data_IF_091811465296
#
_entry.id   IF_091811465296
#
_cell.length_a   1.000
_cell.length_b   1.000
_cell.length_c   1.000
_cell.angle_alpha   90.00
_cell.angle_beta   90.00
_cell.angle_gamma   90.00
#
_symmetry.space_group_name_H-M   'P 1'
#
loop_
_entity.id
_entity.type
_entity.pdbx_description
1 polymer ?
#
# COMPACT_ATOMS: atom_id res chain seq x y z
N UNK A 1 -30.60 -22.94 38.15
CA UNK A 1 -30.64 -23.53 36.73
C UNK A 1 -31.93 -23.13 36.21
N UNK A 2 -31.87 -21.87 35.66
CA UNK A 2 -32.74 -21.23 34.79
C UNK A 2 -32.62 -20.34 33.35
N UNK A 3 -32.64 -21.34 32.24
CA UNK A 3 -33.32 -21.29 31.06
C UNK A 3 -33.35 -20.33 30.20
N UNK A 4 -32.19 -20.88 28.93
CA UNK A 4 -31.72 -19.46 28.11
C UNK A 4 -32.81 -18.62 27.42
N UNK A 5 -32.41 -17.52 27.69
CA UNK A 5 -33.43 -16.60 26.29
C UNK A 5 -33.07 -16.76 25.19
N UNK A 6 -34.54 -17.75 24.35
CA UNK A 6 -34.23 -17.12 23.04
C UNK A 6 -34.24 -15.98 22.18
N UNK A 7 -33.43 -15.42 20.89
CA UNK A 7 -33.46 -14.23 20.45
C UNK A 7 -34.48 -13.84 19.83
N UNK A 8 -35.99 -13.84 20.68
CA UNK A 8 -37.02 -13.77 19.90
C UNK A 8 -37.78 -12.62 20.47
N UNK A 9 -37.39 -11.31 19.80
CA UNK A 9 -38.60 -10.17 19.66
C UNK A 9 -39.50 -10.75 18.66
N UNK A 10 -40.62 -11.47 19.31
CA UNK A 10 -42.21 -11.99 17.76
C UNK A 10 -42.69 -10.27 18.34
N UNK A 11 -42.91 -10.07 17.32
CA UNK A 11 -43.84 -9.16 16.96
C UNK A 11 -45.26 -9.51 16.92
N UNK A 12 -45.76 -9.78 18.33
CA UNK A 12 -47.31 -9.74 18.18
C UNK A 12 -48.40 -9.04 17.35
N UNK A 13 -49.33 -9.40 16.59
CA UNK A 13 -49.79 -8.33 15.72
C UNK A 13 -51.06 -8.43 17.03
N UNK A 14 -51.09 -7.08 17.33
CA UNK A 14 -52.34 -6.77 18.53
C UNK A 14 -53.48 -7.02 17.65
N UNK A 15 -54.74 -7.63 18.94
CA UNK A 15 -55.98 -8.60 18.08
C UNK A 15 -57.08 -7.21 17.66
N UNK A 16 -56.93 -7.76 16.57
CA UNK A 16 -57.91 -6.47 15.24
C UNK A 16 -57.90 -4.98 14.62
N UNK A 17 -57.11 -5.28 13.69
CA UNK A 17 -57.17 -4.60 12.53
C UNK A 17 -57.36 -2.85 12.66
N UNK A 18 -56.34 -2.36 12.71
CA UNK A 18 -55.56 -1.54 12.66
C UNK A 18 -56.22 0.44 13.29
N UNK A 19 -54.87 1.48 13.46
CA UNK A 19 -53.82 1.79 12.80
C UNK A 19 -52.62 1.55 13.80
N UNK A 20 -52.06 0.96 14.44
CA UNK A 20 -51.36 0.82 15.95
C UNK A 20 -50.26 0.21 15.43
N UNK A 21 -48.98 0.56 15.02
CA UNK A 21 -47.46 -0.16 14.93
C UNK A 21 -47.12 0.43 16.44
N UNK A 22 -47.59 -0.33 17.20
CA UNK A 22 -46.61 0.24 18.61
C UNK A 22 -45.63 -0.97 18.22
N UNK A 23 -44.07 0.21 17.78
CA UNK A 23 -42.97 -0.35 18.20
C UNK A 23 -42.81 -0.52 19.69
N UNK A 24 -42.71 -2.13 19.90
CA UNK A 24 -42.54 -2.86 20.84
C UNK A 24 -41.02 -2.13 21.48
N UNK A 25 -40.30 -1.14 22.12
CA UNK A 25 -39.39 -0.93 22.56
C UNK A 25 -39.54 -1.30 23.91
N UNK A 26 -38.57 -1.97 24.25
CA UNK A 26 -38.39 -2.27 25.82
C UNK A 26 -38.79 -1.53 26.88
N UNK A 27 -39.87 -1.61 28.11
CA UNK A 27 -40.03 -0.47 28.57
C UNK A 27 -38.57 -0.08 29.67
N UNK A 28 -38.17 -0.66 29.72
CA UNK A 28 -36.65 -0.26 31.03
C UNK A 28 -35.73 -0.60 29.60
N UNK A 29 -34.40 -0.05 30.22
CA UNK A 29 -33.10 -0.58 29.84
C UNK A 29 -32.42 -1.74 30.33
N UNK A 30 -32.82 -2.27 30.95
CA UNK A 30 -32.96 -3.69 31.93
C UNK A 30 -33.01 -4.53 31.48
N UNK A 31 -34.02 -5.01 30.23
CA UNK A 31 -34.43 -5.58 29.81
C UNK A 31 -33.92 -5.69 28.39
N UNK A 32 -32.72 -4.79 28.33
CA UNK A 32 -32.22 -4.87 26.58
C UNK A 32 -31.44 -5.87 26.63
N UNK A 33 -31.03 -7.08 26.02
CA UNK A 33 -30.12 -7.46 25.56
C UNK A 33 -29.44 -7.06 24.43
N UNK A 34 -28.17 -6.78 24.63
CA UNK A 34 -27.15 -6.64 23.73
C UNK A 34 -26.07 -7.83 22.91
N UNK A 35 -26.27 -8.29 21.56
CA UNK A 35 -25.76 -9.31 21.14
C UNK A 35 -23.99 -8.61 20.74
N UNK A 36 -23.25 -8.24 21.96
CA UNK A 36 -22.16 -7.48 21.17
C UNK A 36 -21.31 -8.38 20.73
N UNK A 37 -21.25 -9.83 21.25
CA UNK A 37 -20.41 -10.45 20.76
C UNK A 37 -20.56 -11.12 19.51
N UNK A 38 -21.27 -11.06 18.30
CA UNK A 38 -21.35 -11.23 17.18
C UNK A 38 -21.19 -10.24 16.40
N UNK A 39 -21.07 -8.72 16.75
CA UNK A 39 -20.92 -7.29 16.17
C UNK A 39 -19.36 -7.77 16.52
N UNK A 40 -18.66 -7.66 17.42
CA UNK A 40 -16.84 -7.78 17.79
C UNK A 40 -16.58 -8.66 16.70
N UNK A 41 -17.04 -10.36 16.87
CA UNK A 41 -16.39 -11.23 15.78
C UNK A 41 -16.62 -11.20 14.22
N UNK A 42 -17.32 -10.33 13.70
CA UNK A 42 -17.04 -9.83 12.38
C UNK A 42 -16.86 -8.38 11.81
N UNK A 43 -17.47 -7.52 12.70
CA UNK A 43 -17.34 -6.30 11.89
C UNK A 43 -15.57 -5.31 11.94
N UNK A 44 -15.20 -5.14 11.04
CA UNK A 44 -13.98 -4.59 10.62
C UNK A 44 -12.46 -5.53 10.38
N UNK A 45 -13.23 -6.64 10.33
CA UNK A 45 -12.12 -7.74 9.52
C UNK A 45 -11.87 -7.22 8.15
N UNK A 46 -12.19 -7.23 7.68
CA UNK A 46 -11.71 -6.23 6.11
C UNK A 46 -11.30 -5.12 6.31
N UNK A 47 -11.38 -4.32 7.11
CA UNK A 47 -10.91 -2.56 6.98
C UNK A 47 -9.28 -3.22 8.20
N UNK A 48 -9.21 -4.53 9.00
CA UNK A 48 -8.02 -4.45 9.76
C UNK A 48 -6.95 -5.35 8.66
N UNK A 49 -7.67 -6.13 7.66
CA UNK A 49 -6.90 -7.05 6.67
C UNK A 49 -6.11 -6.21 5.59
N UNK A 50 -6.89 -4.86 5.27
CA UNK A 50 -6.39 -3.88 4.58
C UNK A 50 -5.59 -3.48 5.18
N UNK A 51 -5.61 -3.04 6.21
CA UNK A 51 -4.02 -2.19 7.14
C UNK A 51 -3.47 -3.34 7.67
N UNK A 52 -3.22 -4.24 7.88
CA UNK A 52 -2.61 -5.10 8.53
C UNK A 52 -1.25 -5.26 8.19
N UNK A 53 -0.23 -5.13 7.11
CA UNK A 53 0.92 -4.83 7.16
C UNK A 53 1.52 -3.13 7.24
N UNK A 54 0.59 -2.38 7.55
CA UNK A 54 0.99 -0.95 7.97
C UNK A 54 1.27 -1.21 9.32
N UNK A 55 0.17 -1.84 9.98
CA UNK A 55 0.25 -1.89 11.26
C UNK A 55 1.05 -2.29 11.95
N UNK A 56 1.85 -3.58 11.52
CA UNK A 56 2.24 -4.52 11.92
C UNK A 56 3.75 -3.83 11.31
N UNK A 57 3.99 -3.40 10.62
CA UNK A 57 5.23 -2.25 10.29
C UNK A 57 5.61 -1.46 11.48
N UNK A 58 4.57 -0.72 11.81
CA UNK A 58 4.76 0.60 12.97
C UNK A 58 4.42 -0.16 14.80
N UNK A 59 5.79 0.20 15.45
CA UNK A 59 5.94 -0.18 16.65
C UNK A 59 4.93 0.19 17.74
N UNK A 60 3.80 1.16 17.29
CA UNK A 60 2.60 1.32 17.97
C UNK A 60 1.63 -0.11 17.79
N UNK A 61 2.30 -1.06 17.02
CA UNK A 61 0.87 -2.50 17.27
C UNK A 61 1.70 -3.12 18.41
N UNK A 62 2.61 -2.74 19.15
CA UNK A 62 3.26 -3.21 20.40
C UNK A 62 2.22 -2.84 21.80
N UNK A 63 1.61 -1.75 21.38
CA UNK A 63 0.23 -1.23 22.59
C UNK A 63 -0.42 -2.13 22.94
N UNK A 64 -1.16 -2.48 23.76
CA UNK A 64 -2.20 -2.94 24.11
C UNK A 64 -3.41 -2.18 23.72
N UNK A 65 -4.29 -2.40 22.81
CA UNK A 65 -5.13 -1.67 22.38
C UNK A 65 -6.63 -2.64 21.95
N UNK A 66 -7.60 -1.59 22.21
CA UNK A 66 -8.84 -2.01 21.14
C UNK A 66 -8.66 -2.38 19.88
N UNK A 67 -8.71 -3.65 19.32
CA UNK A 67 -9.06 -3.99 17.98
C UNK A 67 -10.25 -4.36 17.33
N UNK A 68 -10.77 -4.36 16.43
CA UNK A 68 -12.33 -4.81 16.03
C UNK A 68 -11.66 -6.28 14.87
N UNK A 69 -12.42 -7.22 14.92
CA UNK A 69 -11.54 -8.66 14.33
C UNK A 69 -10.26 -9.11 14.61
N UNK A 70 -10.11 -9.47 16.08
CA UNK A 70 -8.05 -9.19 16.00
C UNK A 70 -8.05 -10.66 15.15
N UNK A 71 -8.77 -12.07 15.22
CA UNK A 71 -8.61 -13.01 14.43
C UNK A 71 -7.91 -12.77 13.25
N UNK A 72 -8.20 -11.71 12.59
CA UNK A 72 -8.07 -11.16 10.69
C UNK A 72 -6.41 -11.33 10.90
N UNK A 73 -5.70 -11.39 11.73
CA UNK A 73 -4.09 -11.02 12.11
C UNK A 73 -3.82 -12.50 12.50
N UNK A 74 -4.46 -13.89 12.68
CA UNK A 74 -4.06 -14.50 13.59
C UNK A 74 -3.87 -15.81 12.55
N UNK A 75 -3.27 -15.42 11.22
CA UNK A 75 -3.23 -16.48 10.36
C UNK A 75 -2.47 -17.23 10.48
N UNK A 76 -2.68 -18.77 9.68
CA UNK A 76 -2.32 -20.21 10.12
C UNK A 76 -0.85 -20.01 9.37
N UNK A 77 -0.87 -18.62 8.29
CA UNK A 77 0.28 -18.83 7.77
C UNK A 77 0.86 -17.40 6.98
N UNK A 78 1.75 -17.14 7.42
CA UNK A 78 2.15 -15.14 7.51
C UNK A 78 2.63 -15.28 5.83
N UNK A 79 2.40 -13.96 4.79
CA UNK A 79 2.70 -13.62 3.83
C UNK A 79 4.53 -13.62 3.58
N UNK A 80 5.19 -13.99 2.89
CA UNK A 80 6.59 -13.46 2.88
C UNK A 80 7.00 -12.73 1.53
N UNK A 81 5.85 -12.18 1.19
CA UNK A 81 6.06 -11.00 -0.11
C UNK A 81 4.82 -10.35 0.12
N UNK A 82 4.79 -8.86 -0.21
CA UNK A 82 4.03 -7.97 -0.35
C UNK A 82 3.26 -8.10 -1.55
N UNK A 83 1.53 -8.13 -1.60
CA UNK A 83 0.92 -8.32 -2.87
C UNK A 83 1.38 -6.94 -3.76
N UNK A 84 1.36 -7.50 -4.61
CA UNK A 84 1.82 -6.62 -5.98
C UNK A 84 0.27 -5.58 -6.29
N UNK A 85 0.38 -4.55 -5.92
CA UNK A 85 -0.76 -3.42 -6.17
C UNK A 85 -1.60 -3.69 -7.69
N UNK A 86 -0.64 -3.48 -8.93
CA UNK A 86 -1.12 -3.29 -10.02
C UNK A 86 -0.48 -4.24 -10.79
N UNK A 87 -1.59 -4.09 -11.76
CA UNK A 87 -1.04 -5.42 -13.43
C UNK A 87 -0.65 -4.60 -14.39
N UNK A 88 0.62 -4.63 -14.60
CA UNK A 88 0.78 -3.71 -15.45
C UNK A 88 2.30 -4.69 -15.88
N UNK A 89 2.93 -4.02 -17.00
CA UNK A 89 4.26 -5.04 -17.50
C UNK A 89 5.06 -4.38 -17.86
N UNK A 90 6.13 -4.62 -16.81
CA UNK A 90 7.38 -3.74 -16.49
C UNK A 90 8.44 -4.58 -17.30
N UNK A 91 9.56 -3.63 -17.90
CA UNK A 91 10.26 -3.96 -18.84
C UNK A 91 11.64 -3.01 -18.46
N UNK A 92 12.30 -3.92 -18.74
CA UNK A 92 13.83 -3.20 -18.37
C UNK A 92 14.30 -2.74 -19.73
N UNK A 93 15.19 -1.50 -20.14
CA UNK A 93 15.56 -0.98 -21.22
C UNK A 93 16.42 -2.20 -21.74
N UNK A 94 17.30 -2.12 -20.89
CA UNK A 94 19.04 -2.35 -21.11
C UNK A 94 19.49 -3.49 -20.66
N UNK A 95 18.64 -4.12 -19.49
CA UNK A 95 19.01 -6.01 -18.92
C UNK A 95 18.21 -6.98 -19.28
N UNK A 96 17.03 -6.43 -20.11
CA UNK A 96 15.84 -7.89 -20.60
C UNK A 96 15.21 -8.37 -19.33
N UNK A 97 15.23 -7.22 -18.73
CA UNK A 97 14.02 -8.52 -17.39
C UNK A 97 12.99 -7.70 -17.91
N UNK A 98 12.09 -8.43 -17.39
CA UNK A 98 10.63 -8.22 -17.76
C UNK A 98 9.80 -8.70 -16.19
N UNK A 99 8.51 -8.23 -16.16
CA UNK A 99 7.95 -8.84 -15.27
C UNK A 99 6.41 -8.04 -15.23
N UNK A 100 5.22 -9.00 -15.27
CA UNK A 100 3.69 -8.67 -15.51
C UNK A 100 3.01 -7.94 -14.53
N UNK A 101 3.77 -7.18 -13.42
CA UNK A 101 2.83 -6.43 -12.25
C UNK A 101 4.17 -5.95 -11.79
N UNK A 102 3.91 -4.89 -10.96
CA UNK A 102 4.43 -3.79 -10.18
C UNK A 102 4.37 -4.43 -8.98
N UNK A 103 5.50 -4.24 -7.87
CA UNK A 103 5.63 -4.64 -6.66
C UNK A 103 5.03 -3.33 -5.73
N UNK A 104 4.74 -3.75 -4.43
CA UNK A 104 4.12 -2.58 -3.94
C UNK A 104 4.51 -1.30 -3.50
N UNK A 105 5.72 -1.42 -3.12
CA UNK A 105 6.27 -0.06 -2.69
C UNK A 105 6.51 0.77 -3.96
N UNK A 106 6.88 0.27 -5.24
CA UNK A 106 6.72 0.46 -6.48
C UNK A 106 5.50 1.27 -6.68
N UNK A 107 4.61 0.03 -6.68
CA UNK A 107 3.18 1.01 -6.72
C UNK A 107 2.69 2.11 -6.09
N UNK A 108 2.70 2.34 -4.79
CA UNK A 108 3.11 3.29 -3.87
C UNK A 108 3.54 4.75 -4.46
N UNK A 109 4.42 4.17 -4.16
CA UNK A 109 5.41 5.99 -5.01
C UNK A 109 5.04 6.55 -6.21
N UNK A 110 4.41 5.32 -7.39
CA UNK A 110 3.50 5.90 -8.72
C UNK A 110 2.72 5.58 -8.69
N UNK A 111 1.76 5.86 -7.24
CA UNK A 111 0.37 5.42 -7.38
C UNK A 111 -0.51 6.95 -8.18
N UNK A 112 0.17 8.23 -8.42
CA UNK A 112 -0.40 9.36 -9.46
C UNK A 112 -0.28 8.76 -11.17
N UNK A 113 0.24 7.47 -11.03
CA UNK A 113 0.37 6.90 -12.63
C UNK A 113 -1.35 6.29 -12.63
N UNK A 114 -1.96 5.83 -11.68
CA UNK A 114 -2.97 5.08 -12.04
C UNK A 114 -3.99 6.55 -12.76
N UNK A 115 -3.85 7.59 -12.35
CA UNK A 115 -4.53 9.01 -12.66
C UNK A 115 -4.32 9.44 -14.56
N UNK A 116 -3.47 8.93 -15.10
CA UNK A 116 -2.96 8.87 -16.11
C UNK A 116 -3.80 8.66 -17.29
N UNK A 117 -4.44 9.35 -18.25
CA UNK A 117 -5.31 9.12 -19.44
C UNK A 117 -4.81 7.92 -20.28
N UNK A 118 -5.86 7.02 -21.16
CA UNK A 118 -5.34 6.53 -22.03
C UNK A 118 -4.18 6.77 -23.30
N UNK A 119 -3.16 6.01 -24.21
CA UNK A 119 -2.00 6.59 -25.02
C UNK A 119 -1.47 7.67 -24.17
N UNK A 120 -1.57 7.94 -22.79
CA UNK A 120 -0.37 9.09 -22.31
C UNK A 120 0.73 8.60 -21.75
N UNK A 121 2.00 9.56 -22.16
CA UNK A 121 3.39 9.17 -22.00
C UNK A 121 4.02 10.07 -21.14
N UNK A 122 4.54 9.56 -19.66
CA UNK A 122 5.15 10.30 -18.97
C UNK A 122 6.89 9.66 -19.02
N UNK A 123 7.85 10.74 -18.27
CA UNK A 123 8.78 10.20 -17.92
C UNK A 123 9.06 10.52 -16.46
N UNK A 124 9.78 9.95 -15.67
CA UNK A 124 9.86 10.29 -14.57
C UNK A 124 11.30 9.55 -13.55
N UNK A 125 12.31 10.55 -13.45
CA UNK A 125 13.31 10.27 -12.54
C UNK A 125 13.71 9.78 -11.11
N UNK A 126 13.61 8.38 -11.04
CA UNK A 126 13.70 8.05 -9.56
C UNK A 126 15.48 8.16 -9.15
N UNK A 127 15.62 8.94 -8.48
CA UNK A 127 17.39 8.35 -7.42
C UNK A 127 16.90 8.70 -6.38
N UNK A 128 18.15 7.71 -5.42
CA UNK A 128 18.14 7.37 -4.33
C UNK A 128 18.86 8.61 -3.26
N UNK A 129 18.19 8.96 -2.53
CA UNK A 129 18.44 10.01 -1.88
C UNK A 129 19.48 9.84 -0.80
N UNK A 130 20.93 9.71 -0.77
CA UNK A 130 21.67 9.51 -0.61
C UNK A 130 22.43 10.86 0.17
N UNK A 131 21.98 12.05 -0.27
CA UNK A 131 22.35 13.20 -0.03
C UNK A 131 21.37 14.16 1.58
N UNK A 132 20.36 13.41 1.63
CA UNK A 132 20.04 14.33 3.05
C UNK A 132 20.86 13.59 4.23
N UNK A 133 21.52 14.70 5.03
CA UNK A 133 21.84 14.00 6.18
C UNK A 133 20.66 13.12 6.86
N UNK A 134 21.05 12.30 7.60
CA UNK A 134 19.61 11.09 8.69
C UNK A 134 18.98 12.72 9.20
N UNK A 135 17.76 12.83 8.64
CA UNK A 135 16.96 14.10 9.41
C UNK A 135 16.71 13.27 10.99
N UNK A 136 17.09 13.87 11.86
CA UNK A 136 17.67 14.02 13.21
C UNK A 136 16.02 13.49 13.65
N UNK A 137 16.02 12.47 13.97
CA UNK A 137 14.66 11.75 14.34
C UNK A 137 13.62 12.68 15.15
N UNK A 138 12.86 13.03 14.87
CA UNK A 138 11.93 14.15 14.95
C UNK A 138 11.05 13.47 16.40
N UNK A 139 10.95 14.28 17.05
CA UNK A 139 10.11 13.42 18.51
C UNK A 139 8.92 12.16 18.54
N UNK A 140 8.04 12.85 17.49
CA UNK A 140 7.19 11.72 16.68
C UNK A 140 7.78 10.36 16.19
N UNK A 141 8.94 10.37 15.28
CA UNK A 141 9.48 9.47 15.36
C UNK A 141 10.56 8.67 16.19
N UNK A 142 10.94 9.04 17.24
CA UNK A 142 10.73 8.07 18.43
C UNK A 142 9.96 7.70 19.20
N UNK A 143 8.63 8.27 19.66
CA UNK A 143 7.39 8.24 20.04
C UNK A 143 6.54 6.79 19.46
N UNK A 144 6.75 7.05 17.88
CA UNK A 144 6.00 6.70 17.01
C UNK A 144 6.47 5.13 16.09
N UNK A 145 8.15 5.25 16.28
CA UNK A 145 8.89 4.15 15.51
C UNK A 145 9.64 3.68 16.29
N UNK A 146 9.87 4.13 17.44
CA UNK A 146 10.72 3.59 18.70
C UNK A 146 12.45 3.97 18.06
N UNK A 147 12.96 4.88 17.26
CA UNK A 147 14.16 4.96 16.95
C UNK A 147 14.98 5.16 18.44
N UNK A 148 16.16 4.67 18.66
CA UNK A 148 17.11 4.72 19.78
C UNK A 148 17.85 5.76 19.39
N UNK A 149 18.44 6.62 20.54
CA UNK A 149 19.02 7.67 19.95
C UNK A 149 20.49 7.42 20.29
N UNK A 150 21.10 5.95 20.11
CA UNK A 150 22.14 5.68 19.77
C UNK A 150 23.27 6.10 18.52
N UNK A 151 23.35 7.15 18.27
CA UNK A 151 24.47 7.55 17.39
C UNK A 151 25.45 7.74 18.02
N UNK A 152 25.99 6.99 18.62
CA UNK A 152 27.79 7.02 19.61
C UNK A 152 28.26 6.06 19.01
N UNK A 153 27.95 5.46 17.91
CA UNK A 153 28.98 4.32 17.47
C UNK A 153 30.18 4.89 15.79
N UNK A 154 31.28 5.15 16.46
CA UNK A 154 32.27 5.63 16.02
C UNK A 154 32.29 5.65 14.41
N UNK A 155 32.55 7.09 13.95
CA UNK A 155 32.24 7.79 12.04
C UNK A 155 33.64 6.94 12.04
N UNK A 156 33.71 5.72 11.78
CA UNK A 156 35.10 5.34 11.10
C UNK A 156 34.66 3.96 10.36
N UNK A 157 33.60 3.75 9.04
CA UNK A 157 33.23 3.28 8.59
C UNK A 157 32.39 3.84 7.36
N UNK A 158 32.30 3.92 6.18
CA UNK A 158 31.43 4.31 5.24
C UNK A 158 30.67 3.28 4.67
N UNK A 159 29.78 2.40 5.76
CA UNK A 159 28.35 2.17 6.15
C UNK A 159 27.53 2.53 5.77
N UNK A 160 27.18 2.57 4.15
CA UNK A 160 26.15 3.35 3.94
C UNK A 160 24.79 3.31 4.39
N UNK A 161 24.26 3.48 5.69
CA UNK A 161 23.31 3.27 5.74
C UNK A 161 22.00 3.43 5.39
N UNK A 162 21.54 2.25 5.73
CA UNK A 162 20.05 1.68 4.08
C UNK A 162 19.04 2.75 4.36
N UNK A 163 18.58 2.89 3.15
CA UNK A 163 16.92 3.42 2.75
C UNK A 163 15.53 2.29 2.98
N UNK A 164 15.84 1.84 4.53
CA UNK A 164 14.79 0.88 4.65
C UNK A 164 13.37 1.87 4.20
N UNK A 165 12.43 1.68 3.49
CA UNK A 165 11.24 1.83 3.56
C UNK A 165 10.38 1.65 4.58
N UNK A 166 9.69 2.85 5.58
CA UNK A 166 9.08 2.83 7.08
C UNK A 166 8.12 2.93 6.99
N UNK A 167 6.90 2.78 8.12
CA UNK A 167 5.56 3.05 8.07
C UNK A 167 5.80 4.61 8.07
N UNK A 168 4.72 5.61 8.08
CA UNK A 168 4.79 7.18 8.49
C UNK A 168 4.55 7.29 9.59
N UNK A 169 5.70 7.79 10.47
CA UNK A 169 5.34 8.13 12.14
C UNK A 169 3.82 8.71 12.64
N UNK A 170 3.35 9.37 11.95
CA UNK A 170 1.89 10.13 11.76
C UNK A 170 1.57 9.44 10.90
N UNK A 171 0.99 8.39 10.35
CA UNK A 171 0.50 8.26 9.45
C UNK A 171 -1.10 8.51 10.22
N UNK A 172 -2.25 7.84 9.43
CA UNK A 172 -3.40 7.79 9.99
C UNK A 172 -3.66 6.79 10.94
N UNK A 173 -3.12 4.97 11.05
CA UNK A 173 -2.70 4.29 11.25
C UNK A 173 -2.35 4.59 12.78
N UNK A 174 -1.32 5.35 12.88
CA UNK A 174 -1.05 5.63 14.51
C UNK A 174 -1.84 6.39 15.41
N UNK A 175 -2.79 7.32 14.66
CA UNK A 175 -3.73 7.71 15.18
C UNK A 175 -4.77 6.85 15.70
N UNK A 176 -5.42 5.94 14.54
CA UNK A 176 -6.19 4.75 15.13
C UNK A 176 -5.43 3.89 16.25
N UNK A 177 -4.42 3.80 15.82
CA UNK A 177 -3.88 2.76 17.54
C UNK A 177 -3.55 3.46 19.14
N UNK A 178 -3.15 5.17 18.81
CA UNK A 178 -3.54 5.66 20.08
C UNK A 178 -4.87 5.68 20.68
N UNK A 179 -5.58 6.13 19.78
CA UNK A 179 -7.45 6.03 20.27
C UNK A 179 -7.77 4.69 20.67
N UNK A 180 -7.28 3.23 19.94
CA UNK A 180 -7.42 2.21 20.79
C UNK A 180 -6.77 1.65 21.96
N UNK A 181 -5.89 2.82 22.28
CA UNK A 181 -5.16 2.43 23.76
C UNK A 181 -6.36 3.55 24.15
N UNK A 182 -6.15 4.22 23.83
CA UNK A 182 -6.75 5.43 24.66
C UNK A 182 -8.65 4.57 25.76
N UNK A 183 -9.52 4.40 24.38
CA UNK A 183 -10.44 3.62 25.15
C UNK A 183 -10.43 2.10 25.25
N UNK A 184 -9.10 1.57 25.32
CA UNK A 184 -8.88 0.44 26.35
C UNK A 184 -8.68 1.15 28.18
N UNK A 185 -7.87 1.82 27.90
CA UNK A 185 -7.85 2.44 29.41
C UNK A 185 -9.06 3.17 29.48
N UNK A 186 -10.22 3.86 29.08
CA UNK A 186 -11.03 4.51 29.75
C UNK A 186 -11.98 3.15 29.79
N UNK A 187 -12.27 1.92 29.23
CA UNK A 187 -13.38 1.00 29.32
C UNK A 187 -12.57 -0.08 30.77
N UNK A 188 -10.82 0.31 30.55
CA UNK A 188 -10.66 -0.35 31.88
C UNK A 188 -10.77 0.36 33.04
N UNK A 189 -10.99 1.45 33.45
CA UNK A 189 -10.85 2.22 34.20
C UNK A 189 -12.71 2.14 34.71
N UNK A 190 -13.66 2.12 33.60
CA UNK A 190 -14.96 2.12 33.77
C UNK A 190 -15.52 1.16 34.47
N UNK A 191 -14.48 -0.78 33.82
CA UNK A 191 -14.89 -1.32 34.37
C UNK A 191 -14.49 -1.38 36.22
N UNK A 192 -13.46 -1.05 36.67
CA UNK A 192 -13.18 -1.21 37.71
C UNK A 192 -14.44 0.04 38.87
N UNK A 193 -14.42 1.22 38.07
CA UNK A 193 -15.42 2.20 38.63
C UNK A 193 -16.68 1.34 39.23
N UNK A 194 -17.02 0.74 38.13
CA UNK A 194 -18.45 0.07 37.99
C UNK A 194 -18.40 -1.41 39.22
N UNK A 195 -17.91 -1.68 39.36
CA UNK A 195 -17.16 -3.06 40.14
C UNK A 195 -17.61 -4.35 39.48
N UNK A 196 -17.16 -4.16 37.78
CA UNK A 196 -17.61 -5.62 37.24
C UNK A 196 -16.13 -5.90 36.66
N UNK A 197 -15.80 -7.50 37.08
CA UNK A 197 -14.61 -8.32 37.02
C UNK A 197 -14.85 -9.01 35.78
N UNK A 198 -16.12 -9.46 35.11
CA UNK A 198 -16.19 -9.74 33.98
C UNK A 198 -15.44 -9.28 32.90
N UNK A 199 -16.50 -7.70 32.83
CA UNK A 199 -15.80 -6.69 31.93
C UNK A 199 -13.74 -6.36 32.11
N UNK A 200 -13.62 -5.86 33.40
CA UNK A 200 -12.26 -6.16 33.41
C UNK A 200 -11.75 -7.78 33.07
N UNK A 201 -11.79 -8.82 33.18
CA UNK A 201 -11.24 -10.03 32.40
C UNK A 201 -11.41 -9.46 30.77
N UNK A 202 -12.79 -8.80 30.49
CA UNK A 202 -12.61 -9.17 29.02
C UNK A 202 -11.39 -7.72 28.75
N UNK A 203 -11.62 -6.27 28.97
CA UNK A 203 -10.71 -5.44 28.96
C UNK A 203 -9.19 -5.81 28.73
N UNK A 204 -8.45 -6.80 29.94
CA UNK A 204 -7.44 -7.23 29.43
C UNK A 204 -7.21 -8.32 29.07
N UNK A 205 -8.03 -9.48 28.57
CA UNK A 205 -7.69 -10.01 27.39
C UNK A 205 -7.86 -9.90 26.10
N UNK A 206 -8.10 -8.76 25.79
CA UNK A 206 -8.80 -7.76 24.65
C UNK A 206 -7.59 -7.30 24.41
N UNK A 207 -7.08 -6.19 25.25
CA UNK A 207 -5.92 -5.37 25.06
C UNK A 207 -4.54 -5.60 24.90
N UNK A 208 -4.27 -7.19 25.63
CA UNK A 208 -3.24 -7.88 25.59
C UNK A 208 -3.16 -8.78 24.40
N UNK A 209 -4.44 -9.77 23.55
CA UNK A 209 -4.43 -9.93 22.48
C UNK A 209 -3.97 -8.78 21.31
N UNK A 210 -4.30 -8.01 21.31
CA UNK A 210 -3.74 -6.56 20.33
C UNK A 210 -2.47 -6.42 20.66
N UNK A 211 -1.39 -6.90 21.97
CA UNK A 211 0.31 -6.53 21.37
C UNK A 211 0.64 -7.81 21.19
N UNK A 212 0.08 -9.07 21.73
CA UNK A 212 0.22 -10.33 21.04
C UNK A 212 0.38 -10.47 19.49
N UNK A 213 -1.11 -10.14 18.73
CA UNK A 213 -0.91 -9.87 17.71
C UNK A 213 0.12 -9.37 16.55
N UNK A 214 0.40 -7.80 17.49
CA UNK A 214 1.76 -7.28 17.10
C UNK A 214 3.28 -7.50 17.36
N UNK A 215 3.36 -8.37 17.89
CA UNK A 215 4.59 -9.09 18.04
C UNK A 215 4.74 -10.38 17.33
N UNK A 216 3.44 -10.68 17.13
CA UNK A 216 3.24 -12.16 16.19
C UNK A 216 3.50 -11.49 15.06
N UNK A 217 3.30 -10.28 14.66
CA UNK A 217 3.19 -10.32 13.12
C UNK A 217 4.13 -9.24 12.75
N UNK A 218 5.28 -8.67 13.70
CA UNK A 218 5.85 -7.58 13.77
C UNK A 218 7.01 -7.89 12.59
N UNK A 219 7.15 -6.76 11.30
CA UNK A 219 8.59 -7.18 10.44
C UNK A 219 9.03 -6.18 9.76
N UNK A 220 9.85 -6.32 9.20
CA UNK A 220 10.92 -5.05 8.38
C UNK A 220 10.78 -5.43 6.91
N UNK A 221 11.21 -4.34 6.50
CA UNK A 221 11.25 -4.52 4.89
C UNK A 221 12.76 -4.27 4.72
N UNK A 222 13.74 -5.73 4.13
CA UNK A 222 15.01 -5.39 3.25
C UNK A 222 14.51 -5.37 1.85
N UNK A 223 15.29 -4.57 1.25
CA UNK A 223 15.41 -4.37 -0.06
C UNK A 223 16.20 -5.03 -0.81
N UNK A 224 16.82 -5.86 -1.76
CA UNK A 224 17.45 -6.43 -2.16
C UNK A 224 19.01 -5.35 -2.73
N UNK A 225 20.07 -6.13 -2.17
CA UNK A 225 21.45 -5.53 -2.81
C UNK A 225 21.72 -6.10 -3.82
N UNK A 226 22.48 -5.67 -4.62
CA UNK A 226 23.42 -5.94 -5.84
C UNK A 226 24.67 -6.13 -5.61
N UNK A 227 25.22 -7.24 -5.16
CA UNK A 227 26.50 -7.51 -4.84
C UNK A 227 27.78 -6.34 -6.27
N UNK A 228 28.62 -6.44 -5.55
CA UNK A 228 29.56 -4.60 -6.33
C UNK A 228 29.91 -5.53 -7.64
N UNK A 229 30.25 -4.72 -8.59
CA UNK A 229 30.39 -4.50 -9.90
C UNK A 229 29.78 -3.78 -10.96
N UNK A 230 30.11 -3.84 -12.36
CA UNK A 230 29.52 -2.90 -13.48
C UNK A 230 28.00 -3.40 -13.27
N UNK A 231 27.01 -2.11 -13.73
CA UNK A 231 25.78 -2.11 -13.54
C UNK A 231 25.53 -1.60 -14.59
N UNK A 232 24.59 -1.72 -15.72
CA UNK A 232 23.95 -1.26 -16.96
C UNK A 232 23.39 -0.04 -16.55
N UNK A 233 23.21 0.75 -17.14
CA UNK A 233 21.91 1.65 -16.97
C UNK A 233 20.23 0.95 -16.16
N UNK A 234 20.01 1.51 -15.48
CA UNK A 234 18.25 0.60 -14.97
C UNK A 234 16.99 1.26 -14.91
N UNK A 235 17.39 1.75 -16.83
CA UNK A 235 16.11 2.61 -17.00
C UNK A 235 14.94 1.40 -17.22
N UNK A 236 13.70 1.45 -16.79
CA UNK A 236 12.73 0.67 -16.81
C UNK A 236 11.10 1.33 -17.23
N UNK A 237 10.69 0.52 -18.13
CA UNK A 237 9.23 1.30 -18.93
C UNK A 237 8.26 0.10 -18.17
N UNK A 238 6.98 0.94 -17.85
CA UNK A 238 6.14 0.56 -17.18
C UNK A 238 5.04 0.48 -18.69
N UNK A 239 4.51 -0.56 -19.09
CA UNK A 239 3.05 -0.94 -19.67
C UNK A 239 1.83 -1.31 -19.05
N UNK A 240 0.59 -0.23 -19.33
CA UNK A 240 -0.72 -0.38 -18.65
C UNK A 240 -1.51 -1.01 -20.09
N UNK A 241 -2.84 -1.81 -19.65
CA UNK A 241 -3.61 -2.51 -20.47
C UNK A 241 -4.11 -1.64 -21.72
N UNK A 242 -4.03 -0.34 -21.09
CA UNK A 242 -4.58 1.03 -21.79
C UNK A 242 -3.89 1.66 -22.78
N UNK A 243 -2.80 1.52 -22.99
CA UNK A 243 -1.50 1.59 -23.84
C UNK A 243 -0.99 2.72 -23.78
N UNK A 244 -1.16 3.34 -22.25
CA UNK A 244 -0.40 4.84 -21.74
C UNK A 244 1.26 4.00 -21.08
N UNK A 245 1.95 4.72 -20.86
CA UNK A 245 3.50 4.47 -20.85
C UNK A 245 3.94 5.27 -19.32
N UNK A 246 4.91 5.00 -18.92
CA UNK A 246 5.55 5.22 -17.57
C UNK A 246 7.17 4.91 -18.17
N UNK A 247 8.22 5.97 -18.52
CA UNK A 247 9.28 5.46 -18.84
C UNK A 247 10.11 6.16 -17.04
N UNK A 248 10.90 5.52 -16.50
CA UNK A 248 11.45 5.61 -15.22
C UNK A 248 12.84 4.88 -15.59
N UNK A 249 13.75 6.80 -15.42
CA UNK A 249 15.03 6.80 -15.28
C UNK A 249 15.34 6.24 -14.37
N UNK A 250 16.24 5.44 -14.07
CA UNK A 250 17.34 4.75 -12.67
C UNK A 250 18.03 4.28 -12.38
N UNK A 251 18.69 4.01 -11.51
CA UNK A 251 20.28 3.35 -11.67
C UNK A 251 19.67 2.19 -11.27
N UNK A 252 20.26 0.61 -11.92
CA UNK A 252 20.02 -0.51 -11.74
C UNK A 252 19.61 -1.00 -10.31
N UNK A 253 20.49 -0.41 -9.50
CA UNK A 253 20.36 -0.48 -8.04
C UNK A 253 18.77 -0.28 -7.14
N UNK A 254 18.34 1.04 -8.06
CA UNK A 254 16.75 1.54 -7.85
C UNK A 254 16.06 0.30 -8.58
N UNK A 255 16.63 -0.14 -9.63
CA UNK A 255 15.54 -0.67 -10.75
C UNK A 255 15.32 -1.61 -10.39
N UNK A 256 16.28 -2.63 -9.69
CA UNK A 256 16.29 -3.72 -9.03
C UNK A 256 15.24 -4.09 -7.33
N UNK A 257 15.29 -3.13 -7.09
CA UNK A 257 15.37 -2.92 -5.77
C UNK A 257 13.11 -2.47 -6.21
N UNK A 258 13.26 -1.60 -6.95
CA UNK A 258 11.74 -0.93 -6.99
C UNK A 258 11.01 -2.03 -7.86
N UNK A 259 11.24 -2.73 -8.90
CA UNK A 259 10.69 -3.78 -10.07
C UNK A 259 11.01 -5.13 -10.71
N UNK A 260 12.61 -4.98 -9.87
CA UNK A 260 12.75 -6.51 -10.80
C UNK A 260 12.20 -7.89 -9.50
N UNK A 261 13.02 -7.18 -8.01
CA UNK A 261 13.46 -7.71 -7.17
C UNK A 261 11.91 -8.03 -6.11
N UNK A 262 11.87 -9.43 -5.41
CA UNK A 262 10.71 -9.37 -4.61
C UNK A 262 10.89 -8.62 -3.57
N UNK A 263 10.01 -8.15 -2.88
CA UNK A 263 9.95 -7.44 -1.11
C UNK A 263 9.77 -8.26 -0.57
N UNK A 264 10.72 -9.01 0.04
CA UNK A 264 10.61 -10.01 1.15
C UNK A 264 10.28 -9.18 2.22
N UNK A 265 9.96 -9.65 3.55
CA UNK A 265 9.21 -9.60 4.75
C UNK A 265 10.27 -10.29 5.54
N UNK A 266 10.59 -9.51 6.41
CA UNK A 266 11.30 -10.14 7.43
C UNK A 266 10.62 -9.94 8.77
N UNK A 267 9.98 -11.44 9.13
CA UNK A 267 9.65 -11.12 10.54
C UNK A 267 10.70 -10.81 11.80
N UNK A 268 10.06 -10.54 12.86
CA UNK A 268 10.44 -10.41 14.26
C UNK A 268 10.93 -11.72 14.60
N UNK A 269 9.98 -12.65 14.45
CA UNK A 269 9.81 -14.15 15.10
C UNK A 269 9.95 -14.90 14.17
N UNK A 270 11.64 -15.40 13.26
CA UNK A 270 11.20 -16.22 12.16
C UNK A 270 10.55 -17.78 12.03
N UNK A 271 10.83 -17.88 13.27
CA UNK A 271 9.72 -19.87 13.52
C UNK A 271 8.63 -19.59 13.35
N UNK A 272 8.05 -20.48 12.34
CA UNK A 272 6.89 -21.05 12.03
C UNK A 272 6.08 -21.23 13.47
N UNK A 273 6.67 -22.02 13.98
CA UNK A 273 6.31 -22.87 15.24
C UNK A 273 5.90 -22.35 16.35
N UNK A 274 6.94 -21.35 16.87
CA UNK A 274 6.33 -19.82 18.15
C UNK A 274 5.43 -19.02 17.44
N UNK A 275 5.34 -18.40 15.70
CA UNK A 275 4.17 -17.79 15.68
C UNK A 275 2.74 -18.61 15.69
N UNK A 276 2.94 -19.74 15.37
CA UNK A 276 1.26 -20.87 15.54
C UNK A 276 1.17 -20.63 16.97
N UNK A 277 2.32 -21.20 18.00
CA UNK A 277 1.85 -21.35 19.45
C UNK A 277 1.53 -19.76 20.15
N UNK A 278 1.79 -18.63 19.23
CA UNK A 278 1.18 -16.81 19.88
C UNK A 278 -0.01 -17.16 18.72
N UNK A 279 -0.03 -17.94 17.60
CA UNK A 279 -1.51 -17.39 16.80
C UNK A 279 -2.74 -18.63 17.88
N UNK A 280 -2.26 -19.63 18.33
CA UNK A 280 -2.96 -20.65 19.64
C UNK A 280 -3.44 -19.96 21.14
N UNK A 281 -2.33 -19.15 21.41
CA UNK A 281 -2.35 -18.43 22.62
C UNK A 281 -3.66 -16.91 22.23
N UNK A 282 -3.20 -16.28 21.48
CA UNK A 282 -4.33 -15.33 20.32
C UNK A 282 -5.80 -16.01 20.79
N UNK A 283 -5.91 -16.80 19.66
CA UNK A 283 -6.87 -17.47 19.69
C UNK A 283 -7.66 -17.52 21.06
N UNK A 284 -7.41 -18.30 21.87
CA UNK A 284 -7.62 -18.30 23.40
C UNK A 284 -8.15 -17.35 23.92
N UNK A 285 -7.30 -16.44 24.01
CA UNK A 285 -7.52 -14.78 25.12
C UNK A 285 -8.71 -14.03 24.27
N UNK A 286 -8.64 -14.41 23.02
CA UNK A 286 -9.76 -13.65 21.93
C UNK A 286 -11.03 -14.77 22.36
N UNK A 287 -11.31 -15.98 22.58
CA UNK A 287 -12.68 -16.62 23.48
C UNK A 287 -12.93 -16.80 24.73
N UNK A 288 -11.50 -16.15 25.36
CA UNK A 288 -11.78 -15.66 26.83
C UNK A 288 -12.44 -14.33 27.01
N UNK A 289 -11.57 -13.58 26.40
CA UNK A 289 -12.62 -12.20 25.63
C UNK A 289 -13.76 -11.76 25.79
N UNK A 290 -14.19 -12.47 24.79
CA UNK A 290 -15.75 -12.48 24.33
C UNK A 290 -16.51 -13.19 25.21
N UNK A 291 -16.30 -14.34 26.05
CA UNK A 291 -17.09 -14.86 27.14
C UNK A 291 -17.39 -13.74 28.18
N UNK A 292 -16.12 -13.17 28.56
CA UNK A 292 -15.99 -12.67 29.69
C UNK A 292 -16.73 -11.43 29.33
N UNK A 293 -16.54 -10.84 28.29
CA UNK A 293 -17.95 -9.43 27.65
C UNK A 293 -19.12 -9.94 27.51
N UNK A 294 -19.71 -11.20 27.17
CA UNK A 294 -20.96 -11.61 27.15
C UNK A 294 -21.38 -11.69 28.42
N UNK A 295 -21.07 -12.16 29.65
CA UNK A 295 -21.29 -12.22 31.12
C UNK A 295 -21.20 -10.51 31.65
N UNK A 296 -20.26 -9.06 31.24
CA UNK A 296 -20.32 -8.32 31.57
C UNK A 296 -21.68 -7.80 31.84
N UNK A 297 -21.90 -7.05 33.11
CA UNK A 297 -22.88 -5.97 33.36
C UNK A 297 -23.28 -5.12 31.60
N UNK A 298 -24.89 -5.34 31.47
CA UNK A 298 -25.37 -4.52 30.05
C UNK A 298 -24.74 -3.08 29.95
N UNK A 299 -24.87 -2.11 31.24
CA UNK A 299 -23.94 -0.68 30.84
C UNK A 299 -22.60 -0.89 30.26
N UNK A 300 -21.67 -1.58 30.55
CA UNK A 300 -20.77 -1.93 30.24
C UNK A 300 -20.55 -2.26 29.08
N UNK A 301 -21.69 -3.68 28.75
CA UNK A 301 -21.61 -4.17 27.14
C UNK A 301 -22.30 -2.67 26.34
N UNK A 302 -22.62 -2.03 26.43
CA UNK A 302 -23.18 -0.54 25.59
C UNK A 302 -21.89 0.38 25.55
N UNK A 303 -21.13 0.53 26.79
CA UNK A 303 -19.48 1.45 26.54
C UNK A 303 -18.76 0.87 25.44
N UNK A 304 -18.62 -0.38 25.50
CA UNK A 304 -17.93 -1.54 24.83
C UNK A 304 -18.67 -1.69 23.42
N UNK A 305 -19.82 -1.77 22.95
CA UNK A 305 -20.24 -1.31 21.57
C UNK A 305 -19.71 -0.26 20.82
N UNK A 306 -20.44 1.19 21.95
CA UNK A 306 -19.94 2.67 21.51
C UNK A 306 -18.50 2.54 21.27
N UNK A 307 -17.21 1.82 22.11
CA UNK A 307 -16.24 1.78 21.62
C UNK A 307 -15.49 0.94 20.85
N UNK A 308 -16.21 -0.10 20.35
CA UNK A 308 -16.36 -0.95 18.76
C UNK A 308 -16.68 -0.13 17.63
N UNK A 309 -17.79 0.94 17.54
CA UNK A 309 -18.40 1.24 16.73
C UNK A 309 -17.20 2.70 16.35
N UNK A 310 -17.09 3.42 16.71
CA UNK A 310 -16.15 4.14 17.01
C UNK A 310 -14.70 4.11 16.17
N UNK A 311 -14.10 2.82 16.79
CA UNK A 311 -12.33 2.13 16.25
C UNK A 311 -12.80 1.74 15.15
N UNK A 312 -13.77 0.47 14.88
CA UNK A 312 -14.65 0.58 13.50
C UNK A 312 -14.28 1.34 12.45
N UNK A 313 -15.00 2.66 12.87
CA UNK A 313 -15.52 3.42 11.82
C UNK A 313 -13.94 4.32 11.50
N UNK A 314 -13.15 4.12 12.46
CA UNK A 314 -11.97 4.63 12.00
C UNK A 314 -10.74 3.65 11.17
N UNK A 315 -11.17 2.17 11.66
CA UNK A 315 -10.58 1.48 10.46
C UNK A 315 -10.69 1.99 9.37
N UNK A 316 -11.76 1.97 9.25
CA UNK A 316 -12.84 2.05 7.89
C UNK A 316 -12.28 3.33 6.89
N UNK A 317 -12.27 4.47 7.85
CA UNK A 317 -11.36 5.98 7.50
C UNK A 317 -10.20 5.56 6.73
N UNK A 318 -9.27 4.73 8.06
CA UNK A 318 -7.64 4.90 7.90
C UNK A 318 -7.74 4.08 6.58
N UNK A 319 -8.18 2.70 6.50
CA UNK A 319 -8.52 1.76 4.98
C UNK A 319 -8.77 2.85 3.66
N UNK A 320 -9.75 3.76 3.93
CA UNK A 320 -9.87 4.33 2.53
C UNK A 320 -8.90 6.03 1.88
N UNK A 321 -8.00 5.79 3.22
CA UNK A 321 -7.03 6.92 3.07
C UNK A 321 -6.27 6.18 1.76
N UNK A 322 -5.34 7.14 1.14
CA UNK A 322 -4.35 6.74 0.08
C UNK A 322 -3.16 5.77 0.95
N UNK A 323 -2.86 5.07 0.13
CA UNK A 323 -1.63 4.06 0.92
C UNK A 323 -0.19 4.81 1.31
N UNK A 324 -0.10 6.37 0.14
CA UNK A 324 1.10 7.20 0.33
C UNK A 324 1.15 7.38 1.91
N UNK A 325 -0.23 8.17 2.60
CA UNK A 325 -0.10 8.41 3.63
C UNK A 325 0.54 7.71 4.82
N UNK A 326 0.06 6.21 4.77
CA UNK A 326 0.81 5.08 5.62
C UNK A 326 2.19 4.84 5.68
N UNK A 327 3.12 5.31 4.12
CA UNK A 327 4.38 4.59 3.87
C UNK A 327 4.87 6.08 3.88
N UNK A 328 6.19 5.89 4.30
CA UNK A 328 7.75 6.76 4.44
C UNK A 328 8.57 6.26 2.70
N UNK A 329 8.37 6.88 2.38
CA UNK A 329 9.43 6.64 0.79
C UNK A 329 10.11 7.98 0.28
N UNK A 330 10.64 8.89 1.55
CA UNK A 330 11.49 9.90 1.31
C UNK A 330 13.05 9.74 0.88
N UNK A 331 13.12 8.27 1.08
CA UNK A 331 14.35 7.89 1.13
C UNK A 331 14.51 7.75 -0.69
N UNK A 332 13.48 7.65 -1.63
CA UNK A 332 13.41 8.13 -3.11
C UNK A 332 13.20 9.44 -3.80
N UNK A 333 13.79 10.30 -4.19
CA UNK A 333 13.42 11.40 -5.15
C UNK A 333 13.04 10.72 -6.13
N UNK A 334 12.15 11.70 -6.74
CA UNK A 334 10.90 11.24 -7.81
C UNK A 334 10.91 12.51 -8.53
N UNK A 335 10.94 12.72 -9.67
CA UNK A 335 11.49 13.75 -10.51
C UNK A 335 10.77 13.80 -11.94
N UNK A 336 9.58 14.55 -12.35
CA UNK A 336 9.53 14.50 -13.71
C UNK A 336 9.81 14.90 -14.97
N UNK A 337 10.32 14.73 -15.74
CA UNK A 337 10.66 15.30 -16.84
C UNK A 337 9.40 14.92 -17.96
N UNK A 338 9.50 16.19 -18.80
CA UNK A 338 8.54 16.56 -19.65
C UNK A 338 8.59 16.16 -21.05
N UNK A 339 7.93 15.76 -22.24
CA UNK A 339 8.27 15.89 -23.51
C UNK A 339 7.66 16.66 -23.87
N UNK A 340 8.51 17.15 -25.43
CA UNK A 340 8.15 18.29 -26.24
C UNK A 340 6.88 17.36 -27.45
N UNK A 341 5.82 18.44 -27.13
CA UNK A 341 4.84 18.16 -27.42
C UNK A 341 3.39 17.01 -27.18
N UNK A 342 3.79 17.49 -25.82
CA UNK A 342 2.93 17.22 -24.68
C UNK A 342 2.61 15.42 -24.50
N UNK A 343 2.45 15.52 -23.28
CA UNK A 343 2.19 13.78 -22.38
C UNK A 343 0.96 13.14 -23.01
N UNK A 344 -0.13 13.55 -23.56
CA UNK A 344 -1.36 12.80 -24.02
C UNK A 344 -0.79 12.58 -25.77
N UNK A 345 -1.49 11.41 -25.99
CA UNK A 345 -1.28 11.10 -27.61
C UNK A 345 -2.80 10.77 -28.14
N UNK A 346 -3.31 10.54 -29.33
CA UNK A 346 -4.40 9.94 -29.83
C UNK A 346 -4.25 8.60 -29.97
N UNK A 347 -2.63 8.13 -30.10
CA UNK A 347 -2.87 6.69 -30.92
C UNK A 347 -2.09 6.04 -30.02
N UNK A 348 -1.99 4.73 -30.47
CA UNK A 348 -0.81 3.93 -29.60
C UNK A 348 0.26 4.19 -29.91
N UNK A 349 0.27 4.02 -31.25
CA UNK A 349 1.42 4.62 -32.77
C UNK A 349 2.67 5.22 -31.83
N UNK A 350 2.03 6.74 -31.81
CA UNK A 350 2.57 7.86 -31.24
C UNK A 350 3.06 7.71 -29.74
N UNK A 351 2.47 6.89 -28.91
CA UNK A 351 2.63 6.98 -27.59
C UNK A 351 3.64 5.94 -27.38
N UNK A 352 3.68 4.57 -28.35
CA UNK A 352 4.78 3.94 -28.54
C UNK A 352 5.97 4.68 -28.87
N UNK A 353 5.97 5.27 -29.79
CA UNK A 353 6.96 6.55 -30.39
C UNK A 353 7.42 7.08 -29.19
N UNK A 354 6.63 7.60 -28.60
CA UNK A 354 7.52 8.68 -27.20
C UNK A 354 8.10 7.88 -26.21
N UNK A 355 7.34 6.53 -26.03
CA UNK A 355 8.11 6.06 -25.39
C UNK A 355 9.69 5.29 -25.66
N UNK A 356 9.76 5.35 -26.98
CA UNK A 356 11.21 4.81 -27.78
C UNK A 356 11.99 6.04 -27.57
N UNK A 357 11.39 7.12 -27.93
CA UNK A 357 12.28 8.26 -27.86
C UNK A 357 12.88 8.65 -26.94
N UNK A 358 12.47 8.45 -25.38
CA UNK A 358 12.40 8.39 -24.29
C UNK A 358 13.66 7.85 -23.54
N UNK A 359 13.50 6.14 -24.51
CA UNK A 359 14.49 5.20 -23.71
C UNK A 359 15.65 5.21 -24.59
N UNK A 360 15.59 6.00 -26.16
CA UNK A 360 16.47 5.31 -27.60
C UNK A 360 16.68 3.49 -27.49
N UNK A 361 16.19 3.23 -27.16
CA UNK A 361 16.20 1.81 -27.06
C UNK A 361 14.73 0.71 -27.66
N UNK A 362 14.65 -0.41 -28.71
CA UNK A 362 13.76 -0.90 -29.01
C UNK A 362 13.35 -2.03 -28.52
N UNK A 363 14.44 -2.18 -27.95
CA UNK A 363 14.86 -3.75 -26.88
C UNK A 363 13.75 -4.42 -26.20
N UNK A 364 13.16 -3.59 -25.07
CA UNK A 364 12.42 -3.50 -24.30
C UNK A 364 11.04 -4.05 -24.98
N UNK A 365 10.70 -3.43 -26.36
CA UNK A 365 9.28 -3.68 -27.00
C UNK A 365 9.07 -5.02 -27.26
N UNK A 366 10.18 -5.83 -27.54
CA UNK A 366 10.15 -6.62 -27.67
C UNK A 366 10.19 -8.20 -26.90
N UNK A 367 10.78 -7.39 -25.83
CA UNK A 367 11.03 -8.24 -24.40
C UNK A 367 9.50 -8.29 -23.48
N UNK A 368 9.44 -7.06 -23.35
CA UNK A 368 7.93 -6.69 -23.09
C UNK A 368 6.70 -6.80 -23.55
N UNK A 369 6.39 -7.85 -24.72
CA UNK A 369 5.46 -7.59 -25.72
C UNK A 369 4.52 -6.19 -26.14
N UNK A 370 5.54 -4.95 -26.18
CA UNK A 370 4.48 -4.09 -26.18
C UNK A 370 4.11 -3.47 -27.57
N UNK A 371 4.88 -4.14 -28.54
CA UNK A 371 3.83 -4.11 -30.00
C UNK A 371 4.10 -5.51 -30.81
N UNK A 372 2.72 -5.83 -31.67
CA UNK A 372 2.90 -7.25 -32.36
C UNK A 372 4.18 -7.46 -32.92
N UNK A 373 4.22 -8.70 -33.50
CA UNK A 373 5.74 -9.22 -33.64
C UNK A 373 5.38 -10.09 -35.02
N UNK A 374 4.95 -8.75 -36.26
CA UNK A 374 4.86 -8.68 -37.52
C UNK A 374 6.27 -8.01 -37.89
N UNK A 375 6.40 -8.28 -39.60
CA UNK A 375 7.38 -7.80 -40.25
C UNK A 375 6.79 -6.75 -40.49
N UNK A 376 5.97 -5.85 -40.80
CA UNK A 376 5.66 -4.38 -40.54
C UNK A 376 6.28 -3.50 -39.18
N UNK A 377 5.87 -4.37 -38.47
CA UNK A 377 6.36 -3.45 -36.95
C UNK A 377 7.73 -3.88 -36.60
N UNK A 378 8.67 -4.68 -37.13
CA UNK A 378 10.29 -5.02 -36.99
C UNK A 378 10.70 -3.55 -37.68
N UNK A 379 10.25 -3.43 -38.88
CA UNK A 379 10.48 -2.35 -39.83
C UNK A 379 10.16 -0.91 -38.81
N UNK A 380 9.17 -0.98 -38.77
CA UNK A 380 9.10 0.35 -38.39
C UNK A 380 9.61 0.76 -36.94
N UNK A 381 9.96 -0.50 -36.13
CA UNK A 381 10.68 -0.15 -35.02
C UNK A 381 12.61 0.34 -35.13
N UNK A 382 12.67 -0.46 -36.30
CA UNK A 382 13.88 -0.17 -36.59
C UNK A 382 13.84 1.45 -36.85
N UNK A 383 12.98 2.08 -37.70
CA UNK A 383 13.29 3.77 -38.02
C UNK A 383 13.04 4.40 -37.07
N UNK A 384 11.95 4.03 -35.59
CA UNK A 384 11.89 4.23 -34.58
C UNK A 384 13.25 4.32 -33.98
N UNK A 385 14.10 3.23 -34.06
CA UNK A 385 14.85 3.42 -33.17
C UNK A 385 16.21 4.39 -33.58
N UNK A 386 16.54 4.57 -35.00
CA UNK A 386 17.15 5.18 -35.46
C UNK A 386 16.79 7.07 -35.07
N UNK A 387 15.78 7.16 -35.37
CA UNK A 387 15.43 8.74 -35.00
C UNK A 387 15.53 9.17 -33.62
N UNK A 388 14.88 7.95 -32.63
CA UNK A 388 15.43 7.97 -31.00
C UNK A 388 16.81 8.54 -30.77
N UNK A 389 17.41 8.23 -31.65
CA UNK A 389 18.81 8.12 -31.18
C UNK A 389 19.39 9.80 -31.37
N UNK A 390 18.97 10.66 -32.53
CA UNK A 390 18.95 11.69 -32.14
C UNK A 390 18.01 12.85 -31.14
N UNK A 391 17.34 12.13 -30.59
CA UNK A 391 16.63 12.55 -29.50
C UNK A 391 17.39 13.63 -28.10
N UNK A 392 17.22 14.53 -28.27
CA UNK A 392 17.88 15.93 -27.24
C UNK A 392 17.17 16.32 -26.00
N UNK A 393 17.90 16.47 -24.42
CA UNK A 393 17.34 17.01 -23.74
C UNK A 393 17.14 18.74 -23.75
N UNK A 394 15.96 19.22 -23.48
CA UNK A 394 16.17 20.77 -23.67
C UNK A 394 15.46 21.20 -22.33
N UNK A 395 15.87 22.29 -21.46
CA UNK A 395 14.97 23.13 -20.06
C UNK A 395 14.25 23.81 -20.90
N UNK A 396 12.90 23.29 -20.37
CA UNK A 396 11.63 23.92 -20.44
C UNK A 396 10.79 24.25 -19.00
N UNK A 397 9.83 24.52 -19.27
CA UNK A 397 8.57 24.21 -18.21
C UNK A 397 7.87 23.10 -17.96
N UNK A 398 7.43 23.05 -17.13
CA UNK A 398 6.90 21.04 -17.19
C UNK A 398 5.00 21.78 -17.10
N UNK A 399 4.41 21.52 -18.12
CA UNK A 399 3.14 21.65 -17.65
C UNK A 399 2.44 20.51 -17.32
N UNK A 400 1.67 20.50 -15.89
CA UNK A 400 0.78 20.19 -14.91
C UNK A 400 1.82 18.63 -14.51
N UNK A 401 3.07 18.73 -13.95
CA UNK A 401 3.22 17.64 -13.74
C UNK A 401 2.81 17.03 -12.54
N UNK A 402 2.41 15.73 -12.23
CA UNK A 402 2.03 14.75 -11.37
C UNK A 402 3.20 14.42 -10.36
N UNK A 403 4.38 14.55 -10.99
CA UNK A 403 5.42 14.39 -9.77
C UNK A 403 6.50 15.83 -9.98
N UNK A 404 5.62 16.53 -9.46
CA UNK A 404 6.57 18.02 -9.32
C UNK A 404 8.02 17.52 -8.54
N UNK A 405 8.87 17.86 -9.37
CA UNK A 405 10.47 17.92 -8.73
C UNK A 405 10.61 19.31 -7.53
N UNK A 406 11.74 19.44 -7.02
CA UNK A 406 12.57 20.48 -6.25
C UNK A 406 12.01 21.50 -6.51
N UNK A 407 12.30 21.82 -7.90
CA UNK A 407 12.67 23.35 -8.61
C UNK A 407 10.89 22.90 -9.63
N UNK A 408 10.21 24.07 -9.32
CA UNK A 408 8.83 23.62 -10.58
C UNK A 408 9.36 24.31 -11.71
N UNK A 409 10.05 25.57 -11.43
CA UNK A 409 10.32 26.09 -12.90
C UNK A 409 11.81 25.81 -13.79
N UNK A 410 12.53 24.09 -13.62
CA UNK A 410 13.06 24.22 -13.92
C UNK A 410 12.83 22.57 -14.43
N UNK A 411 12.11 22.46 -15.40
CA UNK A 411 12.08 20.99 -15.96
C UNK A 411 13.00 20.64 -17.05
N UNK A 412 13.32 19.52 -17.26
CA UNK A 412 14.12 18.60 -18.22
C UNK A 412 12.98 18.00 -19.81
N UNK A 413 12.96 18.22 -20.81
CA UNK A 413 12.34 18.39 -21.75
C UNK A 413 12.88 17.16 -22.56
N UNK A 414 11.70 16.03 -22.90
CA UNK A 414 12.83 15.20 -23.86
C UNK A 414 11.73 15.66 -25.25
N UNK A 415 12.92 15.75 -26.54
CA UNK A 415 12.41 16.14 -28.24
C UNK A 415 13.04 15.49 -29.21
N UNK A 416 12.75 15.41 -30.45
CA UNK A 416 14.03 15.38 -31.68
C UNK A 416 13.40 16.69 -32.03
N UNK A 417 14.40 17.03 -33.01
CA UNK A 417 14.47 18.44 -33.80
C UNK A 417 13.60 18.30 -34.98
N UNK A 418 13.60 17.37 -35.63
CA UNK A 418 12.41 16.81 -36.84
C UNK A 418 11.04 16.23 -36.10
N UNK A 419 10.18 17.20 -36.61
CA UNK A 419 9.01 16.08 -35.89
C UNK A 419 8.43 15.40 -36.98
N UNK A 420 8.41 13.84 -36.41
CA UNK A 420 8.53 12.44 -36.91
C UNK A 420 6.60 12.30 -36.89
N UNK A 421 5.89 12.23 -37.61
CA UNK A 421 4.64 11.60 -37.77
C UNK A 421 4.78 9.92 -37.55
N UNK A 422 4.78 9.26 -36.47
CA UNK A 422 4.68 7.95 -36.26
C UNK A 422 3.45 7.20 -36.72
N UNK A 423 2.74 7.66 -37.11
CA UNK A 423 1.69 7.21 -36.99
C UNK A 423 1.44 6.84 -38.99
N UNK A 424 1.68 8.15 -39.55
CA UNK A 424 1.35 7.96 -41.50
C UNK A 424 3.28 7.41 -41.35
N UNK A 425 4.18 7.13 -40.96
CA UNK A 425 4.68 6.14 -41.36
C UNK A 425 4.84 4.93 -41.24
N UNK A 426 3.95 4.47 -40.19
CA UNK A 426 3.67 3.23 -39.59
C UNK A 426 2.05 2.73 -41.31
N UNK A 427 1.39 3.46 -41.85
CA UNK A 427 0.20 3.32 -42.54
C UNK A 427 1.21 3.49 -44.03
N UNK A 428 2.74 4.21 -44.40
CA UNK A 428 2.93 3.71 -44.99
C UNK A 428 3.70 2.18 -45.13
N UNK A 429 4.21 1.69 -44.31
CA UNK A 429 5.12 0.40 -44.04
C UNK A 429 3.92 -0.56 -44.89
N UNK A 430 2.62 -0.17 -44.16
CA UNK A 430 1.75 -1.60 -44.24
C UNK A 430 1.12 -1.02 -45.38
N UNK A 431 0.84 -0.23 -46.57
CA UNK A 431 0.50 0.29 -47.94
C UNK A 431 1.57 -0.76 -48.69
N UNK A 432 3.18 -0.34 -48.16
CA UNK A 432 3.74 -0.72 -49.19
C UNK A 432 3.94 -2.50 -49.29
N UNK A 433 4.03 -2.92 -47.85
CA UNK A 433 3.77 -4.16 -47.57
C UNK A 433 2.48 -4.77 -48.20
N UNK A 434 1.27 -4.12 -48.45
CA UNK A 434 0.05 -4.37 -49.00
C UNK A 434 0.44 -5.02 -50.39
N UNK A 435 0.99 -3.84 -50.94
CA UNK A 435 1.46 -3.80 -52.62
C UNK A 435 2.06 -4.84 -52.94
N UNK A 436 3.16 -5.21 -51.67
CA UNK A 436 4.19 -6.48 -52.07
C UNK A 436 3.58 -7.77 -52.03
N UNK A 437 2.38 -7.54 -51.61
CA UNK A 437 1.30 -9.29 -51.39
C UNK A 437 1.03 -9.45 -52.58
N UNK A 438 0.41 -8.72 -53.46
CA UNK A 438 -0.55 -8.48 -54.54
C UNK A 438 0.60 -9.01 -56.02
#
# INVERSE_FOLDING_TARGET
MSGGGNNVTISMPGPGWGPGWQMLWPPSFSSFQLDIVGFLAILGEGSVTANAQISALSSLSLLPRLMPAPQALLLPTRPATLEPTTKATVSGVFNGNGKDHIYHVAGILLSKADEMPAFSVRCVKISKNTRTPKRSPSWSDRAFRGQSTKSGAKENTQTTSEPSVKANAVGPMAYVTLLGFTLSVILFTISIVFGDGMSLVATLSLSLLSTLTGVGNSWRLELPKRNAGFAPPGDTVIKWANGRYLVIRCDEDVARALFFAPERIDYLIPSAAIYRLISLVGTLMLMLGVIALANARLELQFAWGGAYIIINALYWIAAAMPPRLHWDLSCYDVEEQGIVGGNANENFTEALWKAIMLTKSTDWVVNGNAAPRTDAWKEWLHQARDRAQTAEAYKSILEKPLWPGKALDKGVSWGVREKWDAKEAWDHIIKAQAADAV
#
